data_IF_893900620227
#
_entry.id   IF_893900620227
#
_cell.length_a   1.000
_cell.length_b   1.000
_cell.length_c   1.000
_cell.angle_alpha   90.00
_cell.angle_beta   90.00
_cell.angle_gamma   90.00
#
_symmetry.space_group_name_H-M   'P 1'
#
loop_
_entity.id
_entity.type
_entity.pdbx_description
1 polymer ?
#
# COMPACT_ATOMS: atom_id res chain seq x y z
N UNK A 1 -53.54 -24.42 -16.07
CA UNK A 1 -52.69 -23.89 -15.79
C UNK A 1 -51.68 -22.74 -16.04
N UNK A 2 -51.74 -22.29 -17.02
CA UNK A 2 -50.79 -20.82 -17.07
C UNK A 2 -50.85 -19.95 -15.77
N UNK A 3 -52.04 -19.60 -15.19
CA UNK A 3 -52.39 -18.79 -13.96
C UNK A 3 -52.02 -19.68 -12.71
N UNK A 4 -51.50 -20.78 -13.08
CA UNK A 4 -50.47 -21.48 -11.75
C UNK A 4 -48.90 -21.48 -11.98
N UNK A 5 -48.59 -20.32 -12.85
CA UNK A 5 -46.97 -20.51 -12.87
C UNK A 5 -46.79 -19.09 -12.92
N UNK A 6 -47.99 -17.92 -13.33
CA UNK A 6 -47.75 -16.45 -13.38
C UNK A 6 -47.54 -16.01 -11.70
N UNK A 7 -47.90 -16.77 -10.48
CA UNK A 7 -47.30 -16.29 -9.57
C UNK A 7 -45.84 -16.72 -9.39
N UNK A 8 -45.42 -17.54 -9.33
CA UNK A 8 -43.76 -18.12 -9.76
C UNK A 8 -42.87 -17.30 -10.50
N UNK A 9 -43.79 -17.10 -11.92
CA UNK A 9 -42.79 -16.03 -12.57
C UNK A 9 -42.84 -14.71 -12.02
N UNK A 10 -43.52 -13.83 -11.32
CA UNK A 10 -43.61 -12.75 -11.05
C UNK A 10 -42.27 -12.48 -9.65
N UNK A 11 -42.17 -13.94 -8.61
CA UNK A 11 -41.41 -13.94 -7.96
C UNK A 11 -40.04 -14.51 -8.45
N UNK A 12 -40.03 -15.29 -9.30
CA UNK A 12 -38.81 -15.46 -10.10
C UNK A 12 -38.06 -14.05 -10.26
N UNK A 13 -38.69 -13.74 -11.07
CA UNK A 13 -38.10 -12.46 -11.93
C UNK A 13 -37.88 -10.93 -10.83
N UNK A 14 -38.59 -11.23 -9.52
CA UNK A 14 -38.32 -10.34 -9.04
C UNK A 14 -36.93 -10.76 -7.88
N UNK A 15 -36.65 -12.26 -7.70
CA UNK A 15 -35.79 -12.69 -7.17
C UNK A 15 -34.27 -12.32 -8.68
N UNK A 16 -34.29 -12.55 -9.79
CA UNK A 16 -33.60 -12.36 -10.04
C UNK A 16 -33.26 -10.85 -10.50
N UNK A 17 -34.16 -9.52 -10.43
CA UNK A 17 -33.92 -8.53 -10.02
C UNK A 17 -33.31 -8.33 -8.97
N UNK A 18 -33.93 -8.45 -8.20
CA UNK A 18 -33.31 -8.33 -6.34
C UNK A 18 -31.84 -8.56 -6.76
N UNK A 19 -31.55 -9.65 -6.94
CA UNK A 19 -29.66 -10.18 -7.12
C UNK A 19 -29.25 -9.62 -7.96
N UNK A 20 -29.26 -8.81 -8.95
CA UNK A 20 -28.65 -7.76 -9.81
C UNK A 20 -28.41 -6.24 -9.09
N UNK A 21 -29.29 -6.13 -8.34
CA UNK A 21 -29.56 -4.87 -7.17
C UNK A 21 -28.36 -5.26 -6.18
N UNK A 22 -28.86 -5.87 -5.90
CA UNK A 22 -27.28 -6.14 -4.45
C UNK A 22 -26.37 -6.45 -5.21
N UNK A 23 -25.90 -7.09 -6.45
CA UNK A 23 -24.87 -7.14 -6.75
C UNK A 23 -24.06 -6.14 -7.20
N UNK A 24 -23.76 -4.53 -7.54
CA UNK A 24 -23.60 -3.60 -7.63
C UNK A 24 -23.12 -2.61 -6.26
N UNK A 25 -23.90 -2.84 -5.06
CA UNK A 25 -23.53 -2.63 -3.95
C UNK A 25 -22.17 -3.37 -3.17
N UNK A 26 -22.20 -5.11 -3.50
CA UNK A 26 -21.58 -5.71 -3.06
C UNK A 26 -20.36 -5.51 -3.73
N UNK A 27 -20.23 -5.42 -5.25
CA UNK A 27 -18.87 -5.57 -5.74
C UNK A 27 -18.09 -3.83 -5.05
N UNK A 28 -18.63 -2.95 -5.06
CA UNK A 28 -18.84 -1.63 -4.70
C UNK A 28 -18.08 -1.86 -3.01
N UNK A 29 -18.52 -2.20 -2.24
CA UNK A 29 -17.76 -2.94 -1.02
C UNK A 29 -16.83 -3.59 -0.91
N UNK A 30 -16.66 -4.57 -1.90
CA UNK A 30 -15.74 -5.16 -1.83
C UNK A 30 -14.15 -4.59 -2.86
N UNK A 31 -15.12 -3.85 -3.63
CA UNK A 31 -13.37 -2.46 -4.25
C UNK A 31 -13.24 -1.72 -3.40
N UNK A 32 -13.68 -1.11 -2.57
CA UNK A 32 -13.77 -0.06 -1.25
C UNK A 32 -12.90 -0.94 -0.21
N UNK A 33 -13.30 -2.05 0.33
CA UNK A 33 -12.07 -2.87 1.12
C UNK A 33 -11.16 -2.87 0.14
N UNK A 34 -10.52 -4.18 -0.80
CA UNK A 34 -9.75 -4.12 -1.16
C UNK A 34 -8.32 -3.02 -1.05
N UNK A 35 -9.12 -1.47 -1.58
CA UNK A 35 -8.51 -0.01 -1.76
C UNK A 35 -8.41 0.41 -0.40
N UNK A 36 -8.75 -0.40 1.03
CA UNK A 36 -8.39 0.16 2.37
C UNK A 36 -7.47 -1.09 2.99
N UNK A 37 -7.49 -2.22 2.31
CA UNK A 37 -6.40 -3.12 2.82
C UNK A 37 -4.96 -2.83 2.12
N UNK A 38 -5.23 -2.28 0.87
CA UNK A 38 -4.28 -2.37 -0.31
C UNK A 38 -3.19 -0.66 0.21
N UNK A 39 -3.19 -0.82 1.21
CA UNK A 39 -2.33 0.77 1.79
C UNK A 39 -0.94 0.19 1.00
N UNK A 40 -1.06 -0.92 1.30
CA UNK A 40 0.51 -1.54 0.97
C UNK A 40 0.68 -1.86 -0.16
N UNK A 41 1.83 -1.37 -0.88
CA UNK A 41 2.07 -1.63 -2.51
C UNK A 41 2.54 -3.20 -2.32
N UNK A 42 2.60 -3.61 -4.16
CA UNK A 42 3.18 -5.10 -4.48
C UNK A 42 3.91 -5.47 -4.10
N UNK A 43 4.41 -6.47 -3.98
CA UNK A 43 5.38 -7.52 -3.14
C UNK A 43 6.61 -7.29 -4.25
N UNK A 44 6.12 -6.46 -5.19
CA UNK A 44 7.51 -6.50 -6.39
C UNK A 44 8.20 -5.18 -6.00
N UNK A 45 7.29 -3.97 -5.62
CA UNK A 45 7.39 -2.94 -5.56
C UNK A 45 7.91 -3.01 -4.14
N UNK A 46 7.61 -3.21 -3.33
CA UNK A 46 8.21 -3.50 -1.74
C UNK A 46 9.77 -3.83 -2.13
N UNK A 47 9.64 -4.94 -3.01
CA UNK A 47 11.17 -5.52 -2.67
C UNK A 47 12.02 -4.73 -3.57
N UNK A 48 11.84 -4.02 -4.55
CA UNK A 48 12.45 -2.57 -5.03
C UNK A 48 13.25 -1.61 -4.37
N UNK A 49 11.88 -1.05 -3.07
CA UNK A 49 12.76 -0.02 -2.56
C UNK A 49 13.00 -0.83 -1.29
N UNK A 50 12.89 -1.78 -0.84
CA UNK A 50 13.83 -2.74 0.34
C UNK A 50 15.35 -2.35 -0.19
N UNK A 51 15.79 -2.89 -1.88
CA UNK A 51 16.94 -3.04 -2.29
C UNK A 51 17.24 -1.37 -2.39
N UNK A 52 16.67 -0.82 -2.74
CA UNK A 52 17.11 0.67 -2.81
C UNK A 52 17.55 1.26 -1.37
N UNK A 53 16.54 0.64 -0.42
CA UNK A 53 16.67 1.77 0.93
C UNK A 53 18.17 0.57 1.50
N UNK A 54 18.57 -0.22 1.10
CA UNK A 54 19.73 -1.29 1.96
C UNK A 54 21.08 -0.71 1.15
N UNK A 55 21.10 -0.46 -0.21
CA UNK A 55 21.94 -0.06 -0.91
C UNK A 55 22.45 1.73 -0.85
N UNK A 56 21.18 1.84 -0.44
CA UNK A 56 21.72 3.65 0.21
C UNK A 56 22.01 3.03 2.09
N UNK A 57 21.54 2.55 2.88
CA UNK A 57 21.96 2.94 3.66
C UNK A 57 22.90 1.84 4.08
N UNK A 58 23.96 0.94 3.57
CA UNK A 58 24.84 0.45 3.30
C UNK A 58 25.77 1.10 3.26
N UNK A 59 26.06 2.19 2.70
CA UNK A 59 27.20 3.00 3.07
C UNK A 59 27.44 4.22 4.40
N UNK A 60 26.66 3.98 5.51
CA UNK A 60 26.45 4.00 6.30
C UNK A 60 26.75 2.59 7.96
N UNK A 61 26.42 3.72 9.09
CA UNK A 61 26.79 2.47 10.47
C UNK A 61 25.78 2.25 10.66
N UNK A 62 24.49 1.82 9.64
CA UNK A 62 23.13 1.72 9.54
C UNK A 62 22.53 0.43 9.31
N UNK A 63 21.76 -0.64 9.96
CA UNK A 63 21.32 -1.67 9.40
C UNK A 63 19.66 -1.08 9.51
N UNK A 64 19.12 -1.50 8.00
CA UNK A 64 17.65 -1.76 8.36
C UNK A 64 16.53 -2.57 9.15
N UNK A 65 16.06 -2.14 10.14
CA UNK A 65 15.27 -2.97 11.26
C UNK A 65 13.83 -2.97 10.32
N UNK A 66 13.05 -2.10 9.54
CA UNK A 66 12.01 -2.30 9.67
C UNK A 66 11.60 -1.14 8.30
N UNK A 67 10.23 -2.08 7.28
CA UNK A 67 10.54 -0.69 6.22
C UNK A 67 8.68 -0.99 6.07
N UNK A 68 8.21 0.48 6.45
CA UNK A 68 6.71 0.31 6.21
C UNK A 68 6.67 1.65 4.94
N UNK A 69 5.78 1.03 3.99
CA UNK A 69 5.12 1.73 2.45
C UNK A 69 4.33 2.02 2.62
N UNK A 70 3.31 3.16 2.41
CA UNK A 70 2.01 3.61 2.54
C UNK A 70 1.85 3.98 1.31
N UNK A 71 0.69 3.78 -0.16
CA UNK A 71 0.56 4.30 -1.05
C UNK A 71 -1.09 4.85 -0.71
N UNK A 72 -1.50 6.25 -1.16
CA UNK A 72 -2.34 7.00 -1.18
C UNK A 72 -2.58 7.69 -2.03
N UNK A 73 -3.60 7.35 -2.95
CA UNK A 73 -3.52 8.43 -4.40
C UNK A 73 -2.73 7.87 -4.99
N UNK A 74 -1.69 9.43 -5.20
CA UNK A 74 -0.60 9.57 -6.24
C UNK A 74 0.72 9.71 -5.12
N UNK A 75 0.45 9.62 -3.78
CA UNK A 75 1.61 9.61 -2.69
C UNK A 75 1.96 8.16 -2.25
N UNK A 76 3.18 8.76 -2.14
CA UNK A 76 4.21 7.15 -1.95
C UNK A 76 4.92 7.39 -0.82
N UNK A 77 4.62 6.95 0.53
CA UNK A 77 4.88 7.62 1.85
C UNK A 77 5.64 5.76 2.20
N UNK A 78 7.40 6.39 2.39
CA UNK A 78 7.96 5.29 3.33
C UNK A 78 8.56 5.92 4.27
N UNK A 79 8.18 4.72 5.07
CA UNK A 79 8.97 5.06 6.54
C UNK A 79 10.10 3.83 6.67
N UNK A 80 11.35 4.60 6.73
CA UNK A 80 12.85 3.85 7.31
C UNK A 80 13.00 3.76 8.59
N UNK A 81 12.91 2.52 9.34
CA UNK A 81 13.40 2.36 10.65
C UNK A 81 14.88 1.37 10.26
N UNK A 82 15.55 2.69 11.20
CA UNK A 82 17.26 2.13 10.86
C UNK A 82 17.77 1.87 12.44
N UNK A 83 18.34 1.01 12.71
CA UNK A 83 19.11 0.55 14.05
C UNK A 83 20.63 1.24 13.78
N UNK A 84 21.17 1.79 14.74
CA UNK A 84 22.63 1.92 14.31
C UNK A 84 23.49 0.78 15.21
N UNK A 85 24.36 0.84 14.54
CA UNK A 85 25.53 0.16 14.98
C UNK A 85 26.03 0.00 16.50
N UNK A 86 25.95 1.84 16.30
CA UNK A 86 27.24 2.28 17.38
C UNK A 86 26.45 2.83 18.24
N UNK A 87 24.84 2.84 18.46
CA UNK A 87 24.05 3.34 19.32
C UNK A 87 24.23 4.48 19.31
N UNK A 88 24.86 5.00 18.17
CA UNK A 88 24.31 6.83 18.44
C UNK A 88 23.92 7.05 17.11
N UNK A 89 23.52 7.99 17.03
CA UNK A 89 22.30 8.33 15.59
C UNK A 89 23.09 9.80 15.27
N UNK A 90 23.59 10.12 13.84
CA UNK A 90 23.86 11.91 13.29
C UNK A 90 22.52 12.01 12.23
N UNK A 91 22.26 13.11 13.01
CA UNK A 91 21.07 13.56 11.95
C UNK A 91 21.29 13.67 10.94
N UNK A 92 22.96 14.56 10.13
CA UNK A 92 23.40 14.78 8.78
C UNK A 92 23.63 13.74 8.49
N UNK A 93 23.51 11.89 8.59
CA UNK A 93 23.68 11.00 8.06
C UNK A 93 21.80 10.59 7.33
N UNK A 94 21.04 10.74 8.49
CA UNK A 94 19.74 10.90 8.03
C UNK A 94 19.05 11.36 7.18
N UNK A 95 19.75 12.50 6.81
CA UNK A 95 19.27 13.52 5.96
C UNK A 95 19.80 13.21 4.83
N UNK A 96 21.20 12.97 4.30
CA UNK A 96 21.59 12.68 3.69
C UNK A 96 21.08 10.98 2.50
N UNK A 97 20.62 10.29 4.10
CA UNK A 97 20.17 9.02 3.66
C UNK A 97 18.61 9.25 2.96
N UNK A 98 18.24 9.98 3.77
CA UNK A 98 16.48 10.19 2.99
C UNK A 98 17.02 10.87 1.45
N UNK A 99 17.76 12.12 1.38
CA UNK A 99 17.96 12.32 0.10
C UNK A 99 18.32 11.28 -1.47
N UNK A 100 19.17 10.63 -0.70
CA UNK A 100 19.62 9.74 -1.91
C UNK A 100 18.60 8.32 -2.13
N UNK A 101 17.40 8.14 -0.94
CA UNK A 101 16.54 7.40 -1.07
C UNK A 101 15.52 7.89 -2.20
N UNK A 102 15.32 9.48 -1.70
CA UNK A 102 14.03 9.94 -2.43
C UNK A 102 14.59 10.32 -3.90
N UNK A 103 16.03 10.39 -4.22
CA UNK A 103 16.68 10.75 -5.26
C UNK A 103 16.35 9.12 -6.60
N UNK A 104 16.64 8.57 -5.63
CA UNK A 104 16.70 7.06 -6.49
C UNK A 104 15.18 6.50 -6.76
N UNK A 105 14.45 7.07 -6.36
CA UNK A 105 12.85 6.20 -6.02
C UNK A 105 11.72 7.71 -6.86
N UNK A 106 12.45 8.86 -7.17
CA UNK A 106 11.83 9.65 -7.69
C UNK A 106 10.91 9.45 -9.10
N UNK A 107 11.74 8.75 -9.63
CA UNK A 107 11.17 8.57 -10.93
C UNK A 107 10.72 7.51 -11.31
N UNK A 108 10.40 6.64 -10.13
CA UNK A 108 9.53 5.53 -10.17
C UNK A 108 8.04 5.82 -9.43
N UNK A 109 7.65 6.78 -9.07
CA UNK A 109 6.62 7.45 -8.12
C UNK A 109 6.65 9.35 -8.17
N UNK A 110 5.16 8.99 -8.16
CA UNK A 110 4.57 11.04 -8.76
C UNK A 110 5.17 11.55 -7.51
N UNK A 111 4.90 11.10 -6.57
CA UNK A 111 4.76 12.26 -5.17
C UNK A 111 5.61 10.75 -4.27
N UNK A 112 6.66 11.45 -3.63
CA UNK A 112 7.80 10.49 -2.89
C UNK A 112 7.88 10.92 -1.08
N UNK A 113 7.37 10.40 -0.18
CA UNK A 113 7.76 11.28 0.57
C UNK A 113 8.77 9.93 1.66
N UNK A 114 10.07 10.60 2.41
CA UNK A 114 10.51 9.84 2.67
C UNK A 114 10.82 9.65 3.83
N UNK A 115 10.54 9.07 4.97
CA UNK A 115 11.18 9.54 6.63
C UNK A 115 12.13 8.32 7.42
N UNK A 116 12.80 8.70 7.93
CA UNK A 116 13.87 7.80 8.12
C UNK A 116 13.59 8.07 9.82
N UNK A 117 13.24 6.77 10.40
CA UNK A 117 12.71 6.95 12.06
C UNK A 117 14.07 5.86 12.63
N UNK A 118 14.85 6.62 13.71
CA UNK A 118 15.61 5.87 14.12
C UNK A 118 14.73 4.63 15.23
N UNK A 119 15.14 3.29 15.02
CA UNK A 119 14.58 1.99 15.73
C UNK A 119 15.03 1.83 17.40
N UNK A 120 14.54 1.99 18.69
CA UNK A 120 14.92 1.70 19.31
C UNK A 120 14.91 0.65 20.28
#
# INVERSE_FOLDING_TARGET
PINFIIPYIDSSVAIIVALFLVKEPIVQIIKNLKELVLFSPDQQIMDEIREVVNKDISNYEYSLDFLDVTQTGRKTWIEVYVKSKNDTIKIKDFKKIQEHITKDLIDKFDQIYVEIVPAL
#
